data_IF_254818415485
#
_entry.id   IF_254818415485
#
_cell.length_a   1.000
_cell.length_b   1.000
_cell.length_c   1.000
_cell.angle_alpha   90.00
_cell.angle_beta   90.00
_cell.angle_gamma   90.00
#
_symmetry.space_group_name_H-M   'P 1'
#
loop_
_entity.id
_entity.type
_entity.pdbx_description
1 polymer ?
#
# COMPACT_ATOMS: atom_id res chain seq x y z
N UNK A 1 -7.06 39.72 27.69
CA UNK A 1 -6.96 37.87 28.05
C UNK A 1 -8.03 37.43 26.92
N UNK A 2 -7.51 36.18 26.34
CA UNK A 2 -8.60 35.36 25.34
C UNK A 2 -9.34 34.42 26.48
N UNK A 3 -10.32 34.31 26.70
CA UNK A 3 -10.80 33.16 27.38
C UNK A 3 -10.71 32.10 26.85
N UNK A 4 -10.16 31.06 27.19
CA UNK A 4 -9.96 29.80 26.86
C UNK A 4 -11.46 29.33 26.89
N UNK A 5 -11.67 28.58 26.27
CA UNK A 5 -12.83 27.71 26.23
C UNK A 5 -13.24 26.92 26.93
N UNK A 6 -12.45 26.33 27.82
CA UNK A 6 -12.49 25.37 29.24
C UNK A 6 -11.74 25.74 30.36
N UNK A 7 -11.54 27.67 30.29
CA UNK A 7 -10.63 28.11 31.40
C UNK A 7 -11.51 28.35 32.55
N UNK A 8 -12.68 27.51 32.96
CA UNK A 8 -13.25 27.98 34.38
C UNK A 8 -12.54 27.56 35.73
N UNK A 9 -11.68 26.75 35.52
CA UNK A 9 -11.52 26.24 36.74
C UNK A 9 -9.64 26.72 36.88
N UNK A 10 -9.01 26.99 35.79
CA UNK A 10 -7.65 27.68 35.75
C UNK A 10 -7.80 29.33 36.24
N UNK A 11 -6.84 29.52 37.00
CA UNK A 11 -6.36 30.62 37.34
C UNK A 11 -5.32 31.70 36.58
N UNK A 12 -4.69 30.73 35.89
CA UNK A 12 -3.40 31.00 34.91
C UNK A 12 -3.65 30.73 33.61
N UNK A 13 -3.41 31.61 32.86
CA UNK A 13 -3.33 31.25 31.41
C UNK A 13 -2.53 30.18 30.99
N UNK A 14 -2.28 29.49 30.24
CA UNK A 14 -1.07 28.38 29.69
C UNK A 14 -0.03 28.83 29.47
N UNK A 15 1.33 28.01 30.07
CA UNK A 15 2.54 28.93 29.20
C UNK A 15 2.67 28.63 27.96
N UNK A 16 3.23 29.76 26.74
CA UNK A 16 3.19 29.32 25.51
C UNK A 16 4.40 27.87 24.85
N UNK A 17 5.32 27.40 25.82
CA UNK A 17 5.86 26.74 25.79
C UNK A 17 5.08 25.09 25.67
N UNK A 18 3.88 25.33 26.88
CA UNK A 18 2.78 23.77 26.78
C UNK A 18 2.08 24.16 25.83
N UNK A 19 1.62 25.13 25.37
CA UNK A 19 0.90 25.10 24.03
C UNK A 19 1.71 25.13 22.57
N UNK A 20 2.48 25.26 22.25
CA UNK A 20 3.38 24.76 21.33
C UNK A 20 3.82 23.31 20.93
N UNK A 21 3.64 22.95 22.80
CA UNK A 21 4.18 21.86 22.87
C UNK A 21 2.78 20.65 22.38
N UNK A 22 1.57 20.91 22.89
CA UNK A 22 0.48 20.20 23.18
C UNK A 22 -0.27 20.56 21.85
N UNK A 23 -0.09 21.36 20.87
CA UNK A 23 -0.81 21.66 19.19
C UNK A 23 -0.50 20.41 18.31
N UNK A 24 -0.87 20.50 17.98
CA UNK A 24 -1.64 19.37 16.62
C UNK A 24 -2.20 20.40 15.56
N UNK A 25 -2.48 21.14 15.41
CA UNK A 25 -3.20 21.82 14.26
C UNK A 25 -2.21 22.03 12.81
N UNK A 26 -1.09 21.91 13.34
CA UNK A 26 0.04 21.78 12.03
C UNK A 26 0.04 20.46 11.40
N UNK A 27 -0.42 19.24 11.53
CA UNK A 27 -0.60 18.14 10.88
C UNK A 27 -2.28 18.11 10.83
N UNK A 28 -2.56 18.10 12.04
CA UNK A 28 -4.26 17.72 11.82
C UNK A 28 -5.22 18.53 11.19
N UNK A 29 -4.64 19.43 10.61
CA UNK A 29 -5.58 20.66 9.82
C UNK A 29 -5.80 19.95 8.45
N UNK A 30 -5.05 18.51 7.96
CA UNK A 30 -5.53 17.47 7.03
C UNK A 30 -7.09 16.97 7.40
N UNK A 31 -7.57 16.58 8.36
CA UNK A 31 -8.83 16.65 8.55
C UNK A 31 -9.77 17.71 8.86
N UNK A 32 -9.59 18.71 8.15
CA UNK A 32 -10.75 19.26 8.24
C UNK A 32 -11.74 19.28 7.41
N UNK A 33 -12.14 18.54 6.46
CA UNK A 33 -13.28 18.12 5.89
C UNK A 33 -14.29 16.83 6.61
N UNK A 34 -13.25 16.14 7.18
CA UNK A 34 -13.89 14.78 8.17
C UNK A 34 -14.48 15.88 9.41
N UNK A 35 -13.85 16.34 10.00
CA UNK A 35 -14.40 17.06 11.01
C UNK A 35 -15.37 18.37 11.09
N UNK A 36 -15.52 18.91 9.38
CA UNK A 36 -17.04 19.60 9.17
C UNK A 36 -18.21 18.38 8.63
N UNK A 37 -17.50 17.76 8.19
CA UNK A 37 -18.66 16.36 7.50
C UNK A 37 -18.99 16.26 8.92
N UNK A 38 -18.19 15.39 10.01
CA UNK A 38 -18.70 15.05 10.98
C UNK A 38 -19.55 16.04 11.56
N UNK A 39 -19.64 17.27 12.01
CA UNK A 39 -20.08 18.09 12.56
C UNK A 39 -21.56 18.37 11.53
N UNK A 40 -21.44 18.55 10.74
CA UNK A 40 -23.12 18.19 9.77
C UNK A 40 -23.67 17.54 10.27
N UNK A 41 -22.99 16.31 10.18
CA UNK A 41 -24.24 15.12 10.89
C UNK A 41 -24.75 15.03 11.99
N UNK A 42 -23.44 15.31 13.10
CA UNK A 42 -23.89 16.02 14.49
C UNK A 42 -25.07 16.80 14.73
N UNK A 43 -25.05 17.91 14.06
CA UNK A 43 -26.21 18.93 14.03
C UNK A 43 -27.20 18.48 13.54
N UNK A 44 -27.54 17.80 12.59
CA UNK A 44 -28.73 17.33 11.90
C UNK A 44 -29.16 16.28 12.85
N UNK A 45 -28.54 15.62 13.09
CA UNK A 45 -29.25 14.54 14.10
C UNK A 45 -29.48 15.28 15.70
N UNK A 46 -28.89 16.62 16.34
CA UNK A 46 -28.97 16.87 17.59
C UNK A 46 -30.63 17.86 16.60
N UNK A 47 -30.98 18.53 15.57
CA UNK A 47 -31.76 19.18 15.43
C UNK A 47 -33.39 18.33 14.86
N UNK A 48 -33.06 16.84 14.64
CA UNK A 48 -33.91 15.93 14.24
C UNK A 48 -34.50 15.67 15.46
N UNK A 49 -34.12 15.44 16.92
CA UNK A 49 -34.19 14.59 18.14
C UNK A 49 -34.42 16.34 19.04
N UNK A 50 -34.74 17.26 18.19
CA UNK A 50 -35.00 18.72 19.06
C UNK A 50 -34.47 19.23 20.20
N UNK A 51 -32.81 18.48 20.11
CA UNK A 51 -31.96 19.17 21.32
C UNK A 51 -31.21 20.22 20.74
N UNK A 52 -31.60 20.99 19.29
CA UNK A 52 -31.20 22.17 18.92
C UNK A 52 -31.95 22.58 18.36
N UNK A 53 -32.46 24.04 17.87
CA UNK A 53 -33.28 24.42 17.38
C UNK A 53 -32.85 23.86 15.43
N UNK A 54 -34.27 24.36 14.67
CA UNK A 54 -34.38 24.26 13.19
C UNK A 54 -33.63 25.42 12.34
N UNK A 55 -32.86 26.43 12.96
CA UNK A 55 -32.80 27.32 13.40
C UNK A 55 -31.39 27.73 13.28
N UNK A 56 -31.04 27.00 14.13
CA UNK A 56 -29.71 26.61 14.71
C UNK A 56 -28.66 25.86 13.81
N UNK A 57 -29.76 24.77 13.00
CA UNK A 57 -28.82 23.79 12.33
C UNK A 57 -28.81 24.72 10.82
N UNK A 58 -30.04 25.50 10.61
CA UNK A 58 -29.52 26.46 9.35
C UNK A 58 -28.46 27.22 9.62
N UNK A 59 -27.96 27.98 10.57
CA UNK A 59 -26.98 28.88 10.67
C UNK A 59 -25.84 27.80 11.16
N UNK A 60 -26.03 26.68 11.54
CA UNK A 60 -24.39 26.15 11.78
C UNK A 60 -23.93 25.54 10.56
N UNK A 61 -25.11 24.86 9.45
CA UNK A 61 -24.73 24.21 8.09
C UNK A 61 -24.30 25.38 7.27
N UNK A 62 -24.82 26.74 7.32
CA UNK A 62 -24.02 27.62 6.48
C UNK A 62 -22.62 28.38 6.97
N UNK A 63 -23.03 28.78 8.22
CA UNK A 63 -21.67 28.75 9.02
C UNK A 63 -20.15 27.83 8.59
N UNK A 64 -20.72 26.30 8.66
CA UNK A 64 -19.68 25.25 8.55
C UNK A 64 -18.85 25.55 6.81
N UNK A 65 -20.16 25.50 6.32
CA UNK A 65 -20.35 25.56 4.56
C UNK A 65 -18.88 26.67 3.99
N UNK A 66 -19.40 27.71 5.04
CA UNK A 66 -18.69 29.13 4.76
C UNK A 66 -17.31 28.75 4.58
N UNK A 67 -16.61 28.03 6.25
CA UNK A 67 -15.59 27.34 6.92
C UNK A 67 -14.87 26.87 5.93
N UNK A 68 -15.67 25.40 5.56
CA UNK A 68 -14.84 24.79 4.40
C UNK A 68 -14.64 25.48 2.91
N UNK A 69 -15.37 26.12 2.79
CA UNK A 69 -15.06 27.41 1.80
C UNK A 69 -13.45 28.23 1.67
N UNK A 70 -13.16 28.33 3.24
CA UNK A 70 -12.82 29.71 3.35
C UNK A 70 -10.98 28.67 3.23
N UNK A 71 -11.56 27.53 3.99
CA UNK A 71 -10.12 26.49 4.05
C UNK A 71 -9.72 25.87 2.20
N UNK A 72 -10.54 25.63 1.84
CA UNK A 72 -10.38 25.14 0.61
C UNK A 72 -9.51 26.18 0.10
N UNK A 73 -10.05 27.22 -0.22
CA UNK A 73 -9.52 28.92 -0.61
C UNK A 73 -7.88 29.56 -0.29
N UNK A 74 -7.97 28.57 0.54
CA UNK A 74 -6.56 28.77 1.61
C UNK A 74 -6.82 30.70 2.50
N UNK A 75 -7.50 30.21 2.28
CA UNK A 75 -8.13 31.96 2.95
C UNK A 75 -8.18 31.56 4.79
N UNK A 76 -8.34 30.95 5.41
CA UNK A 76 -8.52 30.45 6.24
C UNK A 76 -7.25 29.86 7.01
N UNK A 77 -6.81 30.78 8.24
CA UNK A 77 -5.37 31.09 9.15
C UNK A 77 -5.60 29.84 10.20
N UNK A 78 -5.37 28.84 10.31
CA UNK A 78 -5.14 27.83 11.60
C UNK A 78 -4.38 28.89 12.54
N UNK A 79 -4.68 28.30 13.90
CA UNK A 79 -4.07 29.39 15.29
C UNK A 79 -3.55 27.84 15.97
N UNK A 80 -2.35 27.68 16.50
CA UNK A 80 -1.88 27.21 17.42
C UNK A 80 -2.08 27.51 18.79
N UNK A 81 -3.09 28.68 18.77
CA UNK A 81 -3.67 29.12 20.52
C UNK A 81 -4.51 28.45 20.85
N UNK A 82 -4.95 27.87 19.45
CA UNK A 82 -6.80 26.79 18.89
C UNK A 82 -6.23 25.34 19.52
N UNK A 83 -5.03 25.17 19.31
CA UNK A 83 -4.65 23.74 19.65
C UNK A 83 -4.67 22.45 18.51
N UNK A 84 -5.70 21.89 18.07
CA UNK A 84 -6.18 21.42 17.17
C UNK A 84 -7.10 22.29 15.95
N UNK A 85 -7.58 21.47 15.08
CA UNK A 85 -8.35 21.70 13.78
C UNK A 85 -9.72 21.61 14.57
N UNK A 86 -10.37 21.09 15.19
CA UNK A 86 -11.22 21.22 15.65
C UNK A 86 -11.61 22.50 16.36
N UNK A 87 -10.79 22.84 16.98
CA UNK A 87 -11.13 24.17 18.06
C UNK A 87 -10.95 25.27 17.07
N UNK A 88 -10.56 25.27 16.44
CA UNK A 88 -10.22 26.30 14.90
C UNK A 88 -11.62 26.65 14.72
N UNK A 89 -11.84 25.36 14.22
CA UNK A 89 -13.05 25.51 13.25
C UNK A 89 -14.01 25.94 14.00
N UNK A 90 -14.48 25.07 15.40
CA UNK A 90 -15.51 25.83 16.30
C UNK A 90 -15.39 27.19 16.96
N UNK A 91 -14.13 27.84 17.15
CA UNK A 91 -13.88 29.00 17.32
C UNK A 91 -14.59 29.85 16.27
N UNK A 92 -13.89 29.68 15.25
CA UNK A 92 -14.45 30.56 14.46
C UNK A 92 -16.16 30.46 13.67
N UNK A 93 -16.68 29.09 13.75
CA UNK A 93 -18.29 29.02 13.86
C UNK A 93 -18.90 29.86 14.85
N UNK A 94 -18.07 30.14 16.29
CA UNK A 94 -19.37 30.74 17.08
C UNK A 94 -18.88 32.51 17.06
N UNK A 95 -17.39 32.82 16.56
CA UNK A 95 -17.42 34.35 15.84
C UNK A 95 -18.16 34.54 15.10
N UNK A 96 -18.81 33.89 13.68
CA UNK A 96 -19.58 34.21 12.57
C UNK A 96 -21.24 34.04 13.12
N UNK A 97 -21.15 32.89 14.17
CA UNK A 97 -22.89 32.97 14.38
C UNK A 97 -23.26 32.94 15.68
N UNK A 98 -22.49 33.45 16.56
CA UNK A 98 -22.85 33.25 18.16
C UNK A 98 -23.07 32.30 18.52
N UNK A 99 -23.93 32.07 19.88
CA UNK A 99 -24.61 31.20 20.87
C UNK A 99 -25.17 29.97 19.73
N UNK A 100 -25.91 29.74 18.36
CA UNK A 100 -25.82 29.06 17.63
C UNK A 100 -24.92 27.55 17.64
N UNK A 101 -23.40 28.74 17.29
CA UNK A 101 -22.29 27.81 17.01
C UNK A 101 -21.41 26.91 18.57
N UNK A 102 -21.97 27.61 19.29
CA UNK A 102 -21.66 27.21 20.91
C UNK A 102 -22.48 25.88 20.44
N UNK A 103 -23.71 25.59 20.68
CA UNK A 103 -24.55 24.61 20.76
C UNK A 103 -23.81 23.47 19.81
N UNK A 104 -23.36 23.94 18.97
CA UNK A 104 -22.68 22.54 18.03
C UNK A 104 -22.14 21.31 18.88
N UNK A 105 -21.35 22.05 20.23
CA UNK A 105 -20.65 20.90 20.99
C UNK A 105 -21.74 19.83 21.89
N UNK A 106 -22.76 20.42 21.79
CA UNK A 106 -23.69 19.27 22.62
C UNK A 106 -23.52 18.23 22.34
N UNK A 107 -23.84 17.24 23.70
CA UNK A 107 -23.49 15.83 23.64
C UNK A 107 -22.49 14.89 23.09
N UNK A 108 -21.55 16.11 22.24
CA UNK A 108 -20.24 15.53 21.70
C UNK A 108 -19.16 15.89 22.53
N UNK A 109 -17.83 14.97 22.72
CA UNK A 109 -16.80 15.54 22.93
C UNK A 109 -15.59 15.26 22.34
N UNK A 110 -14.68 16.06 22.52
CA UNK A 110 -13.28 15.57 21.41
C UNK A 110 -13.28 14.22 20.90
N UNK A 111 -12.95 13.67 21.85
CA UNK A 111 -12.52 12.33 22.17
C UNK A 111 -13.08 11.44 21.18
N UNK A 112 -14.14 11.68 20.86
CA UNK A 112 -15.49 10.76 20.12
C UNK A 112 -14.85 11.45 18.87
N UNK A 113 -15.45 12.90 18.64
CA UNK A 113 -15.03 13.88 17.57
C UNK A 113 -13.87 13.15 16.48
N UNK A 114 -12.75 13.39 17.33
CA UNK A 114 -11.37 13.34 16.66
C UNK A 114 -11.16 11.71 15.87
N UNK A 115 -11.87 10.80 17.25
CA UNK A 115 -11.88 9.81 16.34
C UNK A 115 -12.52 9.15 15.40
N UNK A 116 -13.83 10.28 15.03
CA UNK A 116 -14.83 9.81 14.11
C UNK A 116 -13.85 10.58 12.77
N UNK A 117 -13.47 11.26 13.10
CA UNK A 117 -12.70 12.38 11.69
C UNK A 117 -11.84 11.52 11.29
N UNK A 118 -10.88 10.51 12.24
CA UNK A 118 -10.15 9.96 11.66
C UNK A 118 -10.40 8.96 11.32
N UNK A 119 -11.67 8.15 11.14
CA UNK A 119 -12.21 6.92 10.87
C UNK A 119 -12.37 6.89 9.57
N UNK A 120 -13.03 8.42 9.34
CA UNK A 120 -13.63 8.91 8.25
C UNK A 120 -12.24 9.26 7.34
N UNK A 121 -10.71 9.85 7.47
CA UNK A 121 -10.03 10.25 6.80
C UNK A 121 -9.14 8.59 6.53
N UNK A 122 -9.15 8.03 7.23
CA UNK A 122 -8.65 6.88 6.98
C UNK A 122 -9.57 5.73 5.75
N UNK A 123 -10.66 5.91 5.83
CA UNK A 123 -11.69 5.21 4.68
C UNK A 123 -11.40 6.25 3.34
N UNK A 124 -11.52 7.38 3.32
CA UNK A 124 -11.21 8.16 2.48
C UNK A 124 -9.76 7.72 1.44
N UNK A 125 -8.84 7.40 2.17
CA UNK A 125 -7.36 7.41 1.29
C UNK A 125 -7.23 6.03 1.87
N UNK A 126 -8.00 5.29 2.29
CA UNK A 126 -7.52 3.82 1.66
C UNK A 126 -8.38 3.79 0.31
N UNK A 127 -9.52 4.49 0.27
CA UNK A 127 -9.93 4.14 -1.19
C UNK A 127 -9.18 4.80 -2.15
N UNK A 128 -8.22 6.01 -1.96
CA UNK A 128 -7.37 6.13 -2.69
C UNK A 128 -6.32 5.51 -2.86
N UNK A 129 -5.78 4.84 -2.41
CA UNK A 129 -5.04 4.01 -2.06
C UNK A 129 -4.87 2.56 -2.86
N UNK A 130 -6.56 1.98 -2.61
CA UNK A 130 -6.66 1.24 -3.46
C UNK A 130 -6.82 1.72 -4.94
N UNK A 131 -7.22 2.50 -5.61
CA UNK A 131 -7.08 2.70 -7.06
C UNK A 131 -5.52 2.98 -7.42
N UNK A 132 -4.28 3.45 -6.74
CA UNK A 132 -3.11 3.69 -7.11
C UNK A 132 -2.67 1.88 -7.02
N UNK A 133 -3.06 1.50 -6.00
CA UNK A 133 -2.55 -0.15 -6.39
C UNK A 133 -2.88 -0.94 -7.33
N UNK A 134 -4.22 -0.78 -7.36
CA UNK A 134 -4.87 -1.72 -8.93
C UNK A 134 -3.79 -0.75 -10.51
N UNK A 135 -3.34 0.73 -9.85
CA UNK A 135 -2.73 0.83 -11.24
C UNK A 135 -1.16 -0.01 -11.17
N UNK A 136 -0.55 0.23 -9.92
CA UNK A 136 0.40 -0.87 -10.15
C UNK A 136 0.15 -2.46 -10.52
N UNK A 137 -0.72 -3.33 -10.26
CA UNK A 137 -0.91 -4.42 -10.80
C UNK A 137 -1.14 -4.44 -12.69
N UNK A 138 -1.90 -3.48 -12.87
CA UNK A 138 -2.19 -3.28 -14.39
C UNK A 138 -0.99 -2.98 -14.94
N UNK A 139 0.02 -2.06 -14.47
CA UNK A 139 1.23 -2.16 -15.07
C UNK A 139 2.24 -3.30 -15.27
N UNK A 140 1.99 -4.37 -14.27
CA UNK A 140 3.26 -4.99 -13.85
C UNK A 140 2.39 -6.09 -15.15
N UNK A 141 1.00 -6.40 -15.04
CA UNK A 141 0.21 -7.35 -16.12
C UNK A 141 0.25 -6.69 -17.45
N UNK A 142 0.31 -5.51 -17.68
CA UNK A 142 0.90 -4.70 -18.95
C UNK A 142 2.35 -5.45 -19.46
N UNK A 143 3.34 -4.74 -18.51
CA UNK A 143 4.54 -5.19 -19.21
C UNK A 143 4.69 -6.55 -19.06
N UNK A 144 4.14 -7.23 -18.56
CA UNK A 144 4.21 -9.11 -18.58
C UNK A 144 3.88 -9.44 -19.86
N UNK A 145 3.00 -8.63 -20.30
CA UNK A 145 2.06 -9.07 -21.90
C UNK A 145 2.82 -8.63 -22.50
N UNK A 146 3.42 -7.41 -22.79
CA UNK A 146 4.98 -6.59 -23.63
C UNK A 146 5.69 -7.75 -23.99
N UNK A 147 6.03 -8.05 -22.91
CA UNK A 147 7.22 -9.19 -23.00
C UNK A 147 7.18 -10.81 -22.59
N UNK A 148 6.09 -11.04 -23.10
CA UNK A 148 5.45 -12.28 -22.98
C UNK A 148 6.81 -13.78 -23.01
N UNK A 149 7.30 -13.51 -24.27
CA UNK A 149 7.99 -14.11 -24.55
C UNK A 149 9.40 -14.11 -24.51
N UNK A 150 9.97 -13.05 -23.74
CA UNK A 150 11.10 -13.12 -22.77
C UNK A 150 11.51 -13.81 -22.17
N UNK A 151 12.54 -14.81 -22.38
CA UNK A 151 13.09 -15.56 -20.95
C UNK A 151 14.23 -15.55 -20.69
N UNK A 152 14.12 -15.21 -19.04
CA UNK A 152 15.28 -14.99 -18.29
C UNK A 152 16.14 -15.88 -17.49
N UNK A 153 17.13 -16.09 -16.64
CA UNK A 153 17.45 -16.57 -15.64
C UNK A 153 16.52 -16.32 -14.85
N UNK A 154 16.19 -17.42 -13.83
CA UNK A 154 15.47 -17.63 -12.60
C UNK A 154 16.84 -17.52 -11.78
N UNK A 155 16.58 -17.04 -10.65
CA UNK A 155 17.46 -17.15 -9.42
C UNK A 155 17.29 -17.79 -8.07
N UNK A 156 17.79 -18.62 -7.81
CA UNK A 156 17.83 -18.82 -6.30
C UNK A 156 19.22 -18.54 -5.70
N UNK A 157 19.58 -18.22 -4.46
CA UNK A 157 21.06 -17.88 -3.60
C UNK A 157 21.64 -16.75 -4.36
N UNK A 158 20.77 -16.25 -4.97
CA UNK A 158 21.97 -15.59 -6.09
C UNK A 158 22.41 -15.91 -7.46
N UNK A 159 22.22 -17.26 -7.29
CA UNK A 159 22.81 -17.91 -8.53
C UNK A 159 22.02 -18.80 -9.49
N UNK A 160 22.03 -18.46 -10.57
CA UNK A 160 21.43 -18.48 -11.85
C UNK A 160 20.59 -20.15 -11.68
N UNK A 161 19.72 -20.50 -11.61
CA UNK A 161 18.94 -21.54 -11.31
C UNK A 161 18.37 -22.16 -12.78
N UNK A 162 17.28 -22.00 -13.33
CA UNK A 162 16.44 -22.36 -14.14
C UNK A 162 15.72 -21.43 -15.50
N UNK A 163 15.58 -21.31 -16.40
CA UNK A 163 14.66 -20.53 -17.08
C UNK A 163 13.08 -19.91 -16.77
N UNK A 164 12.95 -18.92 -16.94
CA UNK A 164 11.46 -18.70 -16.78
C UNK A 164 11.22 -17.83 -17.73
N UNK A 165 10.19 -17.03 -17.57
CA UNK A 165 9.78 -16.47 -18.69
C UNK A 165 9.48 -15.07 -17.30
N UNK A 166 9.98 -14.00 -18.25
CA UNK A 166 9.81 -12.27 -17.48
C UNK A 166 8.79 -12.20 -17.18
N UNK A 167 7.60 -12.35 -17.84
CA UNK A 167 6.06 -12.46 -18.23
C UNK A 167 5.53 -12.75 -16.45
N UNK A 168 5.97 -14.63 -15.97
CA UNK A 168 6.00 -15.22 -15.20
C UNK A 168 6.38 -14.43 -13.92
N UNK A 169 7.88 -13.65 -14.19
CA UNK A 169 8.41 -13.05 -13.10
C UNK A 169 7.43 -11.85 -12.37
N UNK A 170 6.86 -11.20 -13.22
CA UNK A 170 6.16 -9.79 -13.34
C UNK A 170 4.86 -10.24 -12.43
N UNK A 171 4.02 -11.33 -12.75
CA UNK A 171 2.79 -11.40 -12.44
C UNK A 171 3.34 -12.44 -10.96
N UNK A 172 4.33 -13.02 -10.48
CA UNK A 172 4.63 -13.24 -8.85
C UNK A 172 4.49 -12.13 -8.13
N UNK A 173 4.61 -11.00 -8.89
CA UNK A 173 4.31 -9.43 -7.81
C UNK A 173 3.33 -8.94 -8.33
N UNK A 174 2.46 -9.21 -9.27
CA UNK A 174 1.02 -9.16 -9.33
C UNK A 174 0.44 -9.81 -8.10
N UNK A 175 0.63 -10.92 -8.04
CA UNK A 175 -0.16 -12.11 -7.04
C UNK A 175 0.21 -11.56 -5.18
N UNK A 176 1.57 -11.12 -5.47
CA UNK A 176 1.66 -9.89 -4.27
C UNK A 176 0.63 -9.16 -3.68
N UNK A 177 0.89 -8.28 -4.52
CA UNK A 177 -0.04 -6.76 -5.05
C UNK A 177 -1.51 -7.13 -4.42
N UNK A 178 -2.46 -8.12 -5.18
CA UNK A 178 -3.31 -8.57 -5.09
C UNK A 178 -3.54 -8.83 -3.80
N UNK A 179 -3.07 -9.94 -3.04
CA UNK A 179 -2.99 -10.32 -1.46
C UNK A 179 -2.80 -8.92 -0.56
N UNK A 180 -2.45 -7.81 -1.08
CA UNK A 180 -2.16 -6.35 -0.45
C UNK A 180 -3.46 -5.95 -0.43
N UNK A 181 -3.93 -6.07 -1.53
CA UNK A 181 -5.47 -5.35 -1.56
C UNK A 181 -6.35 -6.18 -0.68
N UNK A 182 -6.61 -7.34 -0.84
CA UNK A 182 -7.23 -8.13 0.29
C UNK A 182 -6.73 -7.37 1.55
N UNK A 183 -5.93 -7.46 2.06
CA UNK A 183 -5.48 -6.93 3.11
C UNK A 183 -5.98 -5.35 3.28
N UNK A 184 -5.97 -4.76 2.49
CA UNK A 184 -6.35 -3.02 2.58
C UNK A 184 -8.02 -3.50 2.68
N UNK A 185 -8.58 -4.91 2.12
CA UNK A 185 -10.51 -4.50 2.13
C UNK A 185 -10.61 -4.65 3.89
N UNK A 186 -9.65 -5.12 4.32
CA UNK A 186 -9.67 -5.38 5.85
C UNK A 186 -9.60 -4.27 6.45
N UNK A 187 -8.40 -3.24 5.88
CA UNK A 187 -8.26 -2.02 6.80
C UNK A 187 -9.45 -1.00 6.44
N UNK A 188 -9.96 -1.24 5.69
CA UNK A 188 -11.50 -0.20 5.00
C UNK A 188 -12.24 -0.95 6.08
N UNK A 189 -12.85 -1.97 6.18
CA UNK A 189 -13.97 -2.72 7.20
C UNK A 189 -13.93 -2.52 8.62
N UNK A 190 -12.88 -2.30 9.38
CA UNK A 190 -11.95 -1.95 10.67
C UNK A 190 -12.21 -0.17 10.56
N UNK A 191 -11.67 0.12 9.81
CA UNK A 191 -12.06 1.95 9.62
C UNK A 191 -13.56 2.13 9.59
N UNK A 192 -14.59 1.57 9.03
CA UNK A 192 -16.33 1.56 8.81
C UNK A 192 -16.86 1.63 10.05
N UNK A 193 -16.75 2.09 10.78
CA UNK A 193 -17.19 2.23 12.33
C UNK A 193 -16.98 3.31 12.91
N UNK A 194 -18.68 3.97 13.33
CA UNK A 194 -18.46 5.30 13.83
C UNK A 194 -18.46 5.03 15.72
N UNK A 195 -17.29 6.09 15.60
CA UNK A 195 -17.38 6.47 17.40
C UNK A 195 -18.29 7.18 18.06
N UNK A 196 -18.55 8.17 17.12
CA UNK A 196 -19.82 9.26 17.36
C UNK A 196 -21.13 8.67 17.94
N UNK A 197 -21.26 9.82 19.64
CA UNK A 197 -21.91 9.25 20.68
C UNK A 197 -21.63 8.52 21.73
N UNK A 198 -20.23 8.35 21.46
CA UNK A 198 -19.42 7.68 22.93
C UNK A 198 -19.15 8.79 23.86
N UNK A 199 -19.10 9.96 23.61
CA UNK A 199 -18.76 11.30 23.81
C UNK A 199 -16.94 11.31 24.69
N UNK A 200 -16.94 11.47 25.50
CA UNK A 200 -15.14 11.34 25.98
C UNK A 200 -14.93 9.99 26.54
N UNK A 201 -16.26 9.13 27.07
CA UNK A 201 -16.15 7.55 27.02
C UNK A 201 -17.16 6.88 27.58
N UNK A 202 -18.56 7.39 28.33
CA UNK A 202 -19.68 6.96 29.03
C UNK A 202 -21.04 6.92 28.29
N UNK A 203 -20.75 7.31 27.08
CA UNK A 203 -21.95 8.05 26.47
C UNK A 203 -22.57 9.39 26.56
N UNK A 204 -23.88 9.83 26.55
CA UNK A 204 -24.55 10.79 26.85
C UNK A 204 -25.70 10.93 27.49
N UNK A 205 -26.19 11.77 28.31
CA UNK A 205 -27.20 11.62 28.88
C UNK A 205 -28.67 12.28 27.91
N UNK A 206 -28.27 12.61 26.78
CA UNK A 206 -28.96 13.05 25.77
C UNK A 206 -29.14 11.85 24.64
N UNK A 207 -30.94 12.34 24.43
CA UNK A 207 -31.49 11.13 23.63
C UNK A 207 -31.07 11.29 21.88
N UNK A 208 -29.59 11.28 21.87
CA UNK A 208 -28.80 10.88 20.73
C UNK A 208 -29.15 9.69 20.20
N UNK A 209 -28.87 10.12 19.17
CA UNK A 209 -29.06 8.55 17.71
C UNK A 209 -28.02 7.97 16.88
N UNK A 210 -27.09 8.09 17.67
CA UNK A 210 -25.35 7.43 16.96
C UNK A 210 -25.93 6.85 15.74
N UNK A 211 -26.15 5.66 15.54
CA UNK A 211 -26.96 5.38 14.12
C UNK A 211 -27.44 6.02 13.13
N UNK A 212 -28.01 7.18 13.21
CA UNK A 212 -28.24 8.10 12.37
C UNK A 212 -27.38 8.93 12.05
N UNK A 213 -26.72 9.21 13.13
CA UNK A 213 -25.31 9.82 12.35
C UNK A 213 -24.35 9.36 11.75
N UNK A 214 -24.22 7.72 11.90
CA UNK A 214 -23.73 6.93 11.52
C UNK A 214 -23.81 6.72 10.14
N UNK A 215 -24.96 6.93 9.83
CA UNK A 215 -26.11 6.33 8.26
C UNK A 215 -25.66 7.74 7.27
N UNK A 216 -25.63 9.42 8.33
CA UNK A 216 -25.41 10.43 7.55
C UNK A 216 -24.20 10.38 6.78
N UNK A 217 -23.23 9.91 7.57
CA UNK A 217 -21.99 9.63 7.40
C UNK A 217 -21.14 8.48 6.60
N UNK A 218 -22.24 8.05 6.80
CA UNK A 218 -21.80 6.55 5.70
C UNK A 218 -21.59 5.35 6.20
N UNK A 219 -21.24 5.32 7.59
CA UNK A 219 -20.77 3.88 8.22
C UNK A 219 -21.66 3.30 8.25
N UNK A 220 -20.82 1.57 7.93
CA UNK A 220 -22.17 0.65 8.07
C UNK A 220 -22.16 -0.26 9.55
N UNK A 221 -21.85 0.39 10.46
CA UNK A 221 -21.88 0.21 11.90
C UNK A 221 -21.24 1.71 12.42
N UNK A 222 -21.61 1.05 14.01
CA UNK A 222 -21.19 1.94 15.45
C UNK A 222 -20.47 0.95 15.99
N UNK A 223 -19.64 1.39 16.98
CA UNK A 223 -18.86 0.43 18.29
C UNK A 223 -19.85 0.63 18.95
N UNK A 224 -19.87 -0.66 19.54
CA UNK A 224 -21.10 -1.40 20.76
C UNK A 224 -20.71 -0.80 21.94
N UNK A 225 -19.69 -0.42 21.99
CA UNK A 225 -19.02 0.48 23.61
C UNK A 225 -17.89 1.81 23.52
N UNK A 226 -19.00 2.15 24.66
CA UNK A 226 -18.29 3.91 24.04
C UNK A 226 -16.98 4.06 24.62
N UNK A 227 -16.01 3.34 25.41
CA UNK A 227 -15.05 3.65 26.34
C UNK A 227 -13.83 2.77 25.01
N UNK A 228 -14.63 1.78 24.46
CA UNK A 228 -13.31 0.91 22.93
C UNK A 228 -13.57 2.28 22.03
N UNK A 229 -15.39 2.51 21.74
CA UNK A 229 -14.87 3.91 20.97
C UNK A 229 -13.70 4.88 20.73
N UNK A 230 -13.20 5.38 21.59
CA UNK A 230 -12.72 6.32 21.87
C UNK A 230 -11.18 6.44 22.14
N UNK A 231 -10.87 4.46 22.59
CA UNK A 231 -9.55 3.99 22.84
C UNK A 231 -9.10 3.41 21.15
N UNK A 232 -9.95 2.63 20.59
CA UNK A 232 -9.53 1.92 19.69
C UNK A 232 -8.18 2.90 18.09
N UNK A 233 -7.45 2.11 18.07
CA UNK A 233 -6.27 2.05 17.60
C UNK A 233 -5.99 1.15 16.77
N UNK A 234 -7.13 -0.18 16.39
CA UNK A 234 -6.55 -0.96 15.87
C UNK A 234 -6.55 -0.88 14.06
N UNK A 235 -7.76 0.20 13.83
CA UNK A 235 -7.70 0.44 12.32
C UNK A 235 -6.87 0.73 12.07
N UNK A 236 -5.90 1.43 12.58
CA UNK A 236 -4.62 2.24 12.27
C UNK A 236 -3.71 1.47 12.23
N UNK A 237 -3.25 0.82 13.57
CA UNK A 237 -2.16 -0.66 13.32
C UNK A 237 -2.45 -1.87 12.25
N UNK A 238 -3.39 -2.21 11.88
CA UNK A 238 -3.90 -2.77 10.54
C UNK A 238 -3.38 -2.37 9.23
N UNK A 239 -4.06 -0.78 9.15
CA UNK A 239 -3.50 -0.18 8.19
C UNK A 239 -1.63 -0.09 7.70
N UNK A 240 -0.91 0.13 8.87
CA UNK A 240 0.28 0.53 9.06
C UNK A 240 0.95 -0.92 9.31
N UNK A 241 0.52 -1.92 8.95
CA UNK A 241 1.00 -3.50 9.01
C UNK A 241 0.68 -4.04 7.71
N UNK A 242 -0.28 -3.62 6.84
CA UNK A 242 -0.63 -3.69 5.37
C UNK A 242 0.42 -2.72 4.70
N UNK A 243 0.50 -1.43 5.10
CA UNK A 243 1.17 -0.73 4.27
C UNK A 243 2.97 -1.22 4.72
N UNK A 244 3.21 -1.77 5.74
CA UNK A 244 4.61 -1.99 5.94
C UNK A 244 4.84 -3.36 5.04
N UNK A 245 3.92 -3.99 4.90
CA UNK A 245 4.09 -5.59 3.97
C UNK A 245 3.84 -5.09 2.57
N UNK A 246 2.91 -4.06 2.39
CA UNK A 246 2.72 -3.51 1.00
C UNK A 246 4.34 -2.81 0.03
N UNK A 247 4.94 -2.27 1.41
CA UNK A 247 6.34 -1.65 1.12
C UNK A 247 7.34 -2.86 1.11
N UNK A 248 7.49 -3.59 1.77
CA UNK A 248 8.50 -4.94 1.57
C UNK A 248 8.30 -5.89 0.73
N UNK A 249 7.08 -5.73 -0.42
CA UNK A 249 7.24 -6.13 -2.06
C UNK A 249 7.66 -5.12 -2.67
N UNK A 250 7.61 -4.06 -2.93
CA UNK A 250 7.87 -2.83 -3.49
C UNK A 250 8.99 -3.05 -3.50
N UNK A 251 9.95 -2.98 -1.90
CA UNK A 251 11.45 -2.78 -1.97
C UNK A 251 12.04 -4.18 -2.63
N UNK A 252 11.69 -5.54 -2.29
CA UNK A 252 11.66 -6.84 -3.15
C UNK A 252 11.69 -6.27 -4.85
N UNK A 253 11.02 -6.08 -5.04
CA UNK A 253 11.02 -5.24 -6.70
C UNK A 253 11.62 -4.65 -7.29
N UNK A 254 11.88 -3.35 -6.30
CA UNK A 254 12.91 -2.53 -6.02
C UNK A 254 14.82 -3.08 -6.15
N UNK A 255 15.05 -4.18 -5.51
CA UNK A 255 15.99 -4.55 -5.57
C UNK A 255 16.49 -5.74 -6.84
N UNK A 256 15.80 -6.27 -7.41
CA UNK A 256 15.87 -6.48 -8.20
C UNK A 256 16.18 -6.35 -9.75
N UNK A 257 14.76 -4.53 -9.91
CA UNK A 257 15.47 -3.72 -10.95
C UNK A 257 16.68 -3.23 -10.75
N UNK A 258 16.99 -3.13 -9.65
CA UNK A 258 18.30 -2.44 -9.53
C UNK A 258 19.10 -2.90 -10.15
N UNK A 259 19.48 -4.10 -9.18
CA UNK A 259 19.93 -5.36 -9.68
C UNK A 259 19.92 -5.51 -11.68
N UNK A 260 19.01 -5.79 -11.83
CA UNK A 260 18.68 -6.19 -13.76
C UNK A 260 19.11 -4.60 -14.22
N UNK A 261 18.90 -3.25 -13.83
CA UNK A 261 19.88 -2.14 -14.37
C UNK A 261 21.39 -2.00 -14.29
N UNK A 262 22.01 -2.87 -13.82
CA UNK A 262 23.29 -2.89 -13.58
C UNK A 262 24.16 -3.16 -15.13
N UNK A 263 25.16 -2.55 -15.42
CA UNK A 263 25.91 -2.58 -16.56
C UNK A 263 26.34 -4.27 -17.00
N UNK A 264 26.67 -5.12 -15.11
CA UNK A 264 26.75 -6.35 -15.34
C UNK A 264 25.78 -7.32 -15.35
N UNK A 265 24.38 -7.18 -15.31
CA UNK A 265 23.38 -7.79 -15.48
C UNK A 265 22.27 -7.15 -16.81
N UNK A 266 21.92 -6.00 -17.14
CA UNK A 266 21.87 -5.11 -18.26
C UNK A 266 20.67 -5.77 -19.24
N UNK A 267 19.98 -6.43 -18.24
CA UNK A 267 18.37 -7.21 -18.39
C UNK A 267 17.47 -5.87 -18.63
N UNK A 268 17.26 -5.15 -18.46
CA UNK A 268 16.11 -4.05 -18.15
C UNK A 268 16.88 -2.60 -18.36
N UNK A 269 15.97 -1.55 -18.83
CA UNK A 269 16.30 -0.47 -18.79
C UNK A 269 15.22 0.70 -18.34
N UNK A 270 15.89 1.51 -17.00
CA UNK A 270 14.55 2.57 -16.63
C UNK A 270 14.35 2.78 -17.36
N UNK A 271 13.24 3.96 -17.92
CA UNK A 271 13.35 5.16 -18.55
C UNK A 271 13.73 6.56 -18.06
N UNK A 272 14.25 7.40 -18.83
CA UNK A 272 15.00 8.64 -18.37
C UNK A 272 13.83 9.51 -17.20
N UNK A 273 12.98 9.28 -17.19
CA UNK A 273 12.10 9.90 -16.65
C UNK A 273 11.83 9.57 -14.98
N UNK A 274 12.57 8.09 -15.11
CA UNK A 274 12.45 7.72 -13.49
C UNK A 274 13.85 7.31 -13.34
N UNK A 275 14.80 7.69 -13.55
CA UNK A 275 16.33 7.80 -13.48
C UNK A 275 16.83 9.11 -13.35
N UNK A 276 17.88 9.34 -12.90
CA UNK A 276 19.03 10.55 -12.26
C UNK A 276 20.44 10.30 -13.45
N UNK A 277 20.95 11.31 -13.52
CA UNK A 277 22.52 11.39 -13.91
C UNK A 277 23.47 11.52 -12.84
N UNK A 278 24.28 11.86 -13.26
CA UNK A 278 25.50 11.99 -11.97
C UNK A 278 26.17 13.32 -12.80
N UNK A 279 26.35 14.55 -12.06
CA UNK A 279 27.26 15.71 -12.49
C UNK A 279 28.52 15.66 -12.58
N UNK A 280 29.07 14.24 -12.13
CA UNK A 280 30.53 14.28 -12.89
C UNK A 280 30.31 13.45 -13.53
N UNK A 281 29.65 12.45 -13.80
CA UNK A 281 29.96 11.16 -14.56
C UNK A 281 29.06 10.87 -15.45
N UNK A 282 28.92 11.61 -16.71
CA UNK A 282 27.83 11.71 -18.27
C UNK A 282 27.34 10.37 -18.77
N UNK A 283 28.06 9.47 -18.11
CA UNK A 283 27.38 8.31 -18.75
C UNK A 283 26.55 8.01 -17.55
N UNK A 284 26.55 7.88 -16.29
CA UNK A 284 25.83 7.32 -15.27
C UNK A 284 24.72 7.58 -15.25
N UNK A 285 23.81 6.29 -15.19
CA UNK A 285 22.34 6.55 -15.09
C UNK A 285 21.74 5.93 -13.93
N UNK A 286 21.12 6.49 -13.10
CA UNK A 286 21.11 5.54 -11.58
C UNK A 286 19.65 5.34 -11.64
N UNK A 287 19.25 4.06 -10.71
CA UNK A 287 17.95 3.88 -10.03
C UNK A 287 17.09 4.08 -9.17
N UNK A 288 17.38 5.47 -8.73
CA UNK A 288 17.35 6.42 -7.21
C UNK A 288 15.68 6.29 -7.05
N UNK A 289 14.53 5.84 -7.92
CA UNK A 289 13.19 5.58 -7.68
C UNK A 289 13.33 4.55 -6.97
N UNK A 290 13.86 3.27 -7.28
CA UNK A 290 13.83 2.03 -6.67
C UNK A 290 14.77 2.23 -5.47
N UNK A 291 15.64 2.46 -5.05
CA UNK A 291 16.75 2.77 -3.98
C UNK A 291 15.81 3.67 -3.10
N UNK A 292 15.48 4.69 -3.43
CA UNK A 292 14.50 6.10 -2.42
C UNK A 292 13.01 5.33 -1.71
N UNK A 293 12.34 4.03 -2.72
CA UNK A 293 11.48 2.73 -1.91
C UNK A 293 11.90 2.27 -1.45
N UNK A 294 13.56 1.21 -1.78
CA UNK A 294 13.40 0.54 -0.54
C UNK A 294 14.46 0.98 0.43
N UNK A 295 14.39 1.84 0.64
CA UNK A 295 14.84 3.12 1.96
C UNK A 295 13.80 3.30 2.90
N UNK A 296 12.85 4.12 2.40
CA UNK A 296 11.67 4.23 2.46
C UNK A 296 10.94 3.09 3.27
N UNK A 297 10.84 1.96 2.66
CA UNK A 297 10.39 1.44 3.63
C UNK A 297 10.52 0.87 5.09
N UNK A 298 11.65 1.26 5.47
CA UNK A 298 12.22 1.23 6.91
C UNK A 298 11.69 2.35 7.80
N UNK A 299 11.13 3.28 7.04
CA UNK A 299 10.40 4.40 7.74
C UNK A 299 9.13 4.35 8.01
N UNK A 300 8.41 3.67 7.67
CA UNK A 300 6.91 2.80 7.10
C UNK A 300 7.00 2.20 8.27
N UNK A 301 8.01 1.14 8.52
CA UNK A 301 8.25 0.23 9.95
C UNK A 301 8.55 0.83 10.73
N UNK A 302 8.98 1.82 10.94
CA UNK A 302 9.43 2.78 11.90
C UNK A 302 7.92 3.08 12.44
N UNK A 303 7.02 3.55 11.79
CA UNK A 303 5.78 3.87 11.89
C UNK A 303 4.55 3.30 12.73
N UNK A 304 4.78 1.35 12.34
CA UNK A 304 4.01 0.50 12.81
C UNK A 304 4.71 0.26 14.78
N UNK A 305 6.14 0.30 14.16
CA UNK A 305 6.67 0.07 15.60
C UNK A 305 6.21 1.28 16.87
N UNK A 306 6.16 2.58 15.83
CA UNK A 306 6.23 3.52 17.11
C UNK A 306 4.76 3.48 17.63
N UNK A 307 3.70 3.11 16.96
CA UNK A 307 2.48 3.20 17.30
C UNK A 307 1.85 2.04 18.35
N UNK A 308 2.22 1.10 18.10
CA UNK A 308 2.22 -0.29 18.87
C UNK A 308 3.43 0.09 19.92
N UNK A 309 3.85 0.91 20.37
CA UNK A 309 5.41 0.83 21.18
C UNK A 309 3.90 2.21 21.97
N UNK A 310 3.38 3.47 21.20
CA UNK A 310 2.45 4.09 21.85
C UNK A 310 1.28 3.12 22.98
N UNK A 311 0.45 2.39 21.96
CA UNK A 311 -0.86 2.36 22.79
C UNK A 311 -0.71 0.59 23.54
N UNK A 312 0.77 0.04 23.69
CA UNK A 312 0.85 -1.24 24.53
C UNK A 312 0.93 -1.27 25.52
N UNK A 313 -0.02 0.14 26.58
CA UNK A 313 0.57 0.27 27.85
C UNK A 313 -0.99 1.41 28.46
N UNK A 314 -1.41 1.62 27.42
CA UNK A 314 -2.63 2.56 28.30
C UNK A 314 -3.43 2.15 28.36
N UNK A 315 -4.42 2.97 29.44
CA UNK A 315 -5.36 2.67 29.90
C UNK A 315 -6.54 2.94 28.84
N UNK A 316 -7.70 2.44 29.53
CA UNK A 316 -9.05 2.91 28.10
C UNK A 316 -9.42 4.33 28.36
N UNK A 317 -10.00 4.14 27.20
CA UNK A 317 -10.58 5.76 26.88
C UNK A 317 -9.18 6.46 25.96
N UNK A 318 -9.21 8.17 26.51
CA UNK A 318 -7.95 8.60 25.35
C UNK A 318 -6.95 8.90 26.52
N UNK A 319 -5.91 8.85 26.25
CA UNK A 319 -4.44 9.87 26.89
C UNK A 319 -3.99 10.48 25.75
N UNK A 320 -3.60 11.45 25.96
CA UNK A 320 -2.87 12.49 25.09
C UNK A 320 -1.57 12.29 24.41
N UNK A 321 -0.93 11.10 24.76
CA UNK A 321 0.23 10.02 24.23
C UNK A 321 -0.79 9.42 22.57
N UNK A 322 -1.87 9.22 22.17
CA UNK A 322 -2.99 8.82 21.53
C UNK A 322 -2.74 9.80 20.40
N UNK A 323 -2.36 11.36 20.53
CA UNK A 323 -2.19 12.19 19.81
C UNK A 323 -1.19 11.68 18.78
N UNK A 324 -0.03 11.15 19.25
CA UNK A 324 1.34 10.37 18.50
C UNK A 324 0.57 9.37 17.18
N UNK A 325 -0.78 9.60 16.73
CA UNK A 325 -1.09 7.87 16.18
C UNK A 325 -0.91 9.02 14.68
N UNK A 326 -1.13 10.37 14.40
CA UNK A 326 -1.48 10.74 13.64
C UNK A 326 -0.54 10.68 12.21
N UNK A 327 1.02 11.59 12.63
CA UNK A 327 1.34 12.07 12.22
C UNK A 327 2.20 10.68 11.13
N UNK A 328 2.80 9.69 12.07
CA UNK A 328 3.15 8.57 11.54
C UNK A 328 2.28 7.75 10.50
N UNK A 329 0.84 7.87 10.71
CA UNK A 329 -0.10 7.59 9.37
C UNK A 329 -0.26 8.26 8.59
N UNK A 330 -0.11 9.91 8.54
CA UNK A 330 -0.11 10.74 7.61
C UNK A 330 0.92 10.33 6.88
N UNK A 331 2.25 10.28 7.41
CA UNK A 331 3.23 10.11 6.16
C UNK A 331 3.02 8.78 5.79
N UNK A 332 3.00 7.67 6.39
CA UNK A 332 2.65 6.46 5.81
C UNK A 332 1.77 6.11 4.77
N UNK A 333 0.38 7.47 4.53
CA UNK A 333 -0.33 7.19 3.66
C UNK A 333 0.03 7.94 2.59
N UNK A 334 1.16 8.86 2.39
CA UNK A 334 1.86 10.16 1.32
C UNK A 334 3.15 9.22 0.83
N UNK A 335 3.57 8.84 1.84
CA UNK A 335 4.87 8.09 1.30
C UNK A 335 4.21 6.19 0.54
N UNK A 336 3.64 5.37 1.27
CA UNK A 336 2.80 4.82 0.05
C UNK A 336 2.08 5.14 -1.18
N UNK A 337 1.25 6.23 -0.76
CA UNK A 337 0.64 6.79 -2.09
C UNK A 337 1.68 7.31 -3.50
N UNK A 338 3.03 8.00 -3.33
CA UNK A 338 3.84 8.09 -4.00
C UNK A 338 4.57 7.32 -4.57
N UNK A 339 4.77 6.46 -3.87
CA UNK A 339 5.29 4.84 -4.15
C UNK A 339 4.69 3.78 -5.07
N UNK A 340 3.60 3.96 -4.99
CA UNK A 340 2.20 3.43 -5.95
C UNK A 340 2.35 3.94 -7.34
N UNK A 341 1.82 5.15 -7.13
CA UNK A 341 1.68 6.12 -8.19
C UNK A 341 3.14 6.03 -9.53
N UNK A 342 4.69 6.60 -8.75
CA UNK A 342 5.68 6.25 -9.13
C UNK A 342 6.00 4.63 -9.65
N UNK A 343 6.18 3.70 -9.25
CA UNK A 343 6.19 2.30 -9.82
C UNK A 343 5.24 1.98 -11.01
N UNK A 344 3.51 2.14 -10.80
CA UNK A 344 2.99 2.53 -11.85
C UNK A 344 3.36 2.65 -13.16
N UNK A 345 3.72 3.93 -13.34
CA UNK A 345 4.06 4.94 -14.26
C UNK A 345 5.71 4.51 -14.85
N UNK A 346 7.05 3.83 -13.72
CA UNK A 346 8.20 3.36 -14.01
C UNK A 346 8.09 1.97 -15.04
N UNK A 347 7.05 0.99 -13.99
CA UNK A 347 7.15 0.04 -14.97
C UNK A 347 6.50 -0.17 -16.27
N UNK A 348 5.37 1.00 -16.61
CA UNK A 348 4.72 0.87 -17.66
C UNK A 348 6.21 1.53 -19.04
N UNK A 349 6.91 2.21 -18.59
CA UNK A 349 7.86 2.98 -19.43
C UNK A 349 9.21 2.01 -19.66
N UNK A 350 9.64 0.97 -18.32
CA UNK A 350 10.58 0.09 -18.55
C UNK A 350 10.89 -0.63 -19.96
N UNK A 351 12.05 -0.65 -20.41
CA UNK A 351 12.21 -1.58 -21.36
C UNK A 351 13.16 -3.10 -21.20
N UNK A 352 13.02 -4.05 -21.46
CA UNK A 352 13.37 -5.24 -21.26
C UNK A 352 14.44 -5.66 -22.45
N UNK A 353 15.98 -6.16 -22.09
CA UNK A 353 16.58 -6.65 -22.96
C UNK A 353 17.07 -8.19 -23.02
N UNK A 354 15.89 -8.70 -24.14
CA UNK A 354 15.97 -10.04 -24.49
C UNK A 354 16.84 -9.97 -25.12
N UNK A 355 17.65 -9.65 -25.41
CA UNK A 355 18.87 -10.34 -26.26
C UNK A 355 19.98 -10.70 -25.08
N UNK A 356 20.18 -9.64 -24.01
CA UNK A 356 20.98 -10.03 -22.91
C UNK A 356 20.56 -10.56 -22.27
N UNK A 357 19.21 -11.54 -21.68
CA UNK A 357 18.60 -12.46 -21.30
C UNK A 357 18.99 -13.61 -21.67
N UNK A 358 18.64 -14.24 -23.23
CA UNK A 358 19.12 -14.68 -24.18
C UNK A 358 20.53 -15.39 -24.14
N UNK A 359 21.53 -14.73 -24.39
CA UNK A 359 22.68 -14.33 -24.18
C UNK A 359 23.23 -15.05 -23.03
N UNK A 360 23.09 -14.50 -21.68
CA UNK A 360 23.50 -15.03 -20.46
C UNK A 360 22.83 -16.66 -20.30
N UNK A 361 21.76 -17.45 -20.67
CA UNK A 361 21.16 -18.29 -20.76
C UNK A 361 21.87 -19.36 -22.04
N UNK A 362 22.40 -18.70 -22.73
CA UNK A 362 23.38 -19.77 -23.79
C UNK A 362 24.51 -20.37 -23.59
N UNK A 363 25.13 -19.49 -22.56
CA UNK A 363 26.19 -19.57 -22.08
C UNK A 363 26.35 -20.02 -20.40
N UNK A 364 25.21 -21.12 -19.92
CA UNK A 364 25.33 -21.29 -18.80
C UNK A 364 24.57 -22.85 -18.82
N UNK A 365 24.16 -23.55 -17.84
CA UNK A 365 24.02 -25.05 -17.54
C UNK A 365 22.38 -25.23 -16.87
N UNK A 366 21.50 -23.59 -17.04
CA UNK A 366 20.13 -24.00 -16.70
C UNK A 366 19.25 -24.73 -16.84
N UNK A 367 19.40 -25.52 -18.23
CA UNK A 367 18.73 -26.23 -18.82
C UNK A 367 18.92 -27.85 -18.32
N UNK A 368 20.07 -28.02 -17.03
CA UNK A 368 20.56 -29.11 -16.70
C UNK A 368 19.48 -29.89 -15.98
N UNK A 369 18.80 -29.37 -15.44
CA UNK A 369 17.93 -30.28 -14.51
C UNK A 369 16.84 -30.62 -16.02
N UNK A 370 16.22 -30.25 -17.42
CA UNK A 370 15.59 -30.41 -18.16
C UNK A 370 16.15 -32.33 -18.82
N UNK A 371 17.57 -31.88 -18.92
CA UNK A 371 18.78 -33.37 -18.65
C UNK A 371 18.68 -34.42 -17.92
N UNK A 372 18.12 -33.99 -16.93
CA UNK A 372 18.00 -35.31 -15.39
C UNK A 372 16.32 -35.71 -15.67
N UNK A 373 15.72 -34.81 -15.86
CA UNK A 373 14.26 -35.28 -16.35
C UNK A 373 14.12 -35.80 -17.35
N UNK A 374 14.71 -35.78 -18.45
CA UNK A 374 14.77 -36.52 -19.60
C UNK A 374 15.21 -38.15 -19.37
N UNK A 375 16.35 -38.11 -18.97
CA UNK A 375 17.00 -39.55 -18.67
C UNK A 375 15.93 -40.25 -17.34
N UNK A 376 15.36 -39.70 -16.57
CA UNK A 376 14.35 -40.24 -15.58
C UNK A 376 12.93 -40.30 -16.18
N UNK A 377 12.55 -39.67 -17.43
CA UNK A 377 11.73 -39.87 -18.43
C UNK A 377 11.68 -41.85 -19.06
N UNK A 378 13.04 -42.00 -19.20
CA UNK A 378 13.90 -42.68 -20.20
C UNK A 378 13.87 -44.25 -19.19
N UNK A 379 13.47 -43.84 -17.75
CA UNK A 379 13.42 -44.98 -16.82
C UNK A 379 14.71 -44.83 -15.73
N UNK A 380 15.45 -43.93 -16.00
CA UNK A 380 16.86 -43.86 -14.92
C UNK A 380 16.37 -43.19 -13.61
N UNK A 381 16.35 -43.66 -12.45
CA UNK A 381 16.14 -43.51 -11.95
C UNK A 381 16.88 -41.87 -11.08
N UNK A 382 16.23 -40.65 -10.54
CA UNK A 382 16.10 -39.43 -10.44
C UNK A 382 17.98 -38.74 -10.22
N UNK A 383 17.93 -40.07 -8.81
CA UNK A 383 19.25 -39.51 -8.22
C UNK A 383 20.70 -39.81 -8.73
N UNK A 384 20.28 -40.91 -10.21
CA UNK A 384 21.37 -41.72 -10.83
C UNK A 384 21.51 -40.51 -12.05
N UNK A 385 19.95 -40.00 -12.56
CA UNK A 385 19.90 -39.32 -13.74
C UNK A 385 20.51 -38.07 -13.26
N UNK A 386 20.89 -37.31 -12.06
CA UNK A 386 21.31 -36.01 -11.24
C UNK A 386 22.76 -36.55 -11.21
N UNK A 387 22.88 -37.82 -11.05
CA UNK A 387 24.51 -37.90 -10.93
C UNK A 387 25.51 -37.81 -12.32
N UNK A 388 24.91 -38.52 -13.45
CA UNK A 388 25.20 -38.53 -14.89
C UNK A 388 25.32 -37.11 -15.28
N UNK A 389 24.22 -36.21 -15.20
CA UNK A 389 24.39 -34.36 -15.72
C UNK A 389 25.21 -33.84 -15.05
N UNK A 390 25.71 -33.93 -13.54
CA UNK A 390 26.71 -33.09 -12.86
C UNK A 390 28.03 -33.66 -12.97
N UNK A 391 28.25 -35.25 -13.84
CA UNK A 391 29.42 -35.40 -14.55
C UNK A 391 29.55 -34.52 -16.00
N UNK A 392 28.06 -34.87 -16.52
CA UNK A 392 28.32 -33.69 -17.77
C UNK A 392 28.47 -32.52 -17.28
N UNK A 393 27.83 -31.71 -16.62
CA UNK A 393 28.16 -30.28 -16.54
C UNK A 393 29.21 -30.39 -15.93
N UNK A 394 30.15 -30.90 -15.33
CA UNK A 394 31.96 -31.01 -15.24
C UNK A 394 32.75 -31.34 -15.90
N UNK A 395 32.29 -32.40 -16.86
CA UNK A 395 33.04 -32.30 -18.06
C UNK A 395 32.96 -30.91 -19.51
N UNK A 396 31.57 -30.52 -19.10
CA UNK A 396 31.41 -29.13 -20.05
C UNK A 396 32.55 -28.40 -20.03
N UNK A 397 31.99 -27.79 -18.61
CA UNK A 397 33.36 -26.79 -17.28
C UNK A 397 35.03 -26.80 -18.03
N UNK A 398 35.37 -28.32 -18.06
CA UNK A 398 36.83 -28.60 -17.86
C UNK A 398 36.80 -28.61 -19.45
N UNK A 399 36.20 -28.50 -20.37
CA UNK A 399 36.44 -28.31 -21.95
C UNK A 399 35.88 -27.26 -22.52
N UNK A 400 35.08 -26.26 -22.14
CA UNK A 400 34.90 -24.48 -22.39
C UNK A 400 33.76 -25.05 -23.45
N UNK A 401 32.69 -26.01 -22.75
CA UNK A 401 31.45 -25.97 -23.73
C UNK A 401 30.11 -26.09 -22.64
N UNK A 402 29.25 -25.71 -23.34
CA UNK A 402 27.79 -25.98 -22.73
C UNK A 402 26.96 -27.13 -23.33
N UNK A 403 25.98 -27.86 -22.66
CA UNK A 403 25.49 -28.87 -22.91
C UNK A 403 24.79 -29.22 -24.58
N UNK A 404 24.49 -28.15 -24.71
CA UNK A 404 24.08 -28.03 -26.27
C UNK A 404 25.77 -28.46 -27.25
N UNK A 405 26.74 -28.17 -26.95
CA UNK A 405 27.94 -28.27 -27.54
C UNK A 405 28.44 -30.21 -27.66
N UNK A 406 27.76 -31.40 -27.22
CA UNK A 406 28.17 -32.20 -26.70
C UNK A 406 27.65 -33.21 -28.06
N UNK A 407 28.41 -33.35 -28.59
CA UNK A 407 27.97 -34.45 -29.35
C UNK A 407 27.35 -35.95 -29.14
N UNK A 408 26.92 -36.33 -30.07
CA UNK A 408 25.92 -37.56 -29.56
C UNK A 408 26.90 -38.64 -29.10
N UNK A 409 28.27 -39.04 -29.76
CA UNK A 409 29.19 -40.21 -29.20
C UNK A 409 29.54 -39.68 -27.45
N UNK A 410 29.58 -38.50 -27.50
CA UNK A 410 29.93 -37.77 -25.78
C UNK A 410 28.75 -38.41 -25.19
N UNK A 411 27.31 -37.73 -25.66
CA UNK A 411 26.14 -38.22 -24.36
C UNK A 411 26.17 -39.57 -24.36
N UNK A 412 26.41 -40.28 -25.20
CA UNK A 412 26.29 -41.98 -25.02
C UNK A 412 27.51 -42.57 -24.44
N UNK A 413 28.40 -41.85 -23.90
CA UNK A 413 29.23 -42.13 -23.20
C UNK A 413 29.16 -42.11 -21.73
N UNK A 414 28.29 -41.40 -21.54
CA UNK A 414 27.48 -40.58 -19.99
C UNK A 414 26.90 -41.64 -19.79
N UNK A 415 25.65 -42.07 -21.25
CA UNK A 415 24.53 -42.63 -20.37
C UNK A 415 23.84 -43.34 -22.00
N UNK A 416 23.86 -44.65 -22.00
CA UNK A 416 23.35 -45.27 -23.46
C UNK A 416 21.84 -44.98 -23.69
N UNK A 417 21.00 -44.08 -23.01
CA UNK A 417 19.90 -43.48 -22.70
C UNK A 417 19.16 -42.28 -23.47
N UNK A 418 20.51 -41.89 -23.84
CA UNK A 418 20.89 -40.53 -24.59
C UNK A 418 20.49 -40.85 -25.96
N UNK A 419 19.33 -39.99 -26.68
CA UNK A 419 19.20 -39.85 -28.02
C UNK A 419 18.96 -39.05 -28.96
N UNK A 420 19.11 -38.43 -29.69
CA UNK A 420 19.18 -37.61 -30.36
C UNK A 420 18.00 -36.04 -30.25
N UNK A 421 16.85 -36.76 -29.80
CA UNK A 421 15.93 -35.67 -29.24
C UNK A 421 16.53 -34.88 -27.71
N UNK A 422 17.56 -35.46 -27.77
CA UNK A 422 18.13 -34.57 -26.33
C UNK A 422 18.14 -32.83 -26.51
N UNK A 423 18.91 -33.05 -27.90
CA UNK A 423 19.02 -31.03 -28.28
C UNK A 423 17.88 -30.66 -28.59
N UNK A 424 16.53 -31.06 -28.89
CA UNK A 424 15.29 -30.52 -28.59
C UNK A 424 14.80 -30.00 -27.56
N UNK A 425 15.37 -31.15 -26.48
CA UNK A 425 14.92 -30.80 -24.66
C UNK A 425 15.62 -29.96 -24.16
N UNK A 426 16.76 -29.69 -24.75
CA UNK A 426 17.68 -29.08 -24.16
C UNK A 426 17.88 -27.42 -24.81
N UNK A 427 16.92 -27.30 -25.41
CA UNK A 427 16.67 -26.10 -26.30
C UNK A 427 16.06 -25.02 -25.18
N UNK A 428 16.23 -24.17 -25.00
CA UNK A 428 16.09 -23.44 -23.49
C UNK A 428 14.19 -22.81 -23.45
N UNK A 429 13.81 -22.32 -24.99
CA UNK A 429 12.50 -22.40 -25.02
C UNK A 429 11.27 -24.00 -24.86
N UNK A 430 11.92 -24.76 -25.44
CA UNK A 430 11.24 -25.84 -24.34
C UNK A 430 11.39 -26.20 -22.56
N UNK A 431 12.48 -25.79 -22.56
CA UNK A 431 12.80 -25.89 -21.21
C UNK A 431 11.68 -24.87 -20.43
N UNK A 432 11.28 -24.12 -20.79
CA UNK A 432 10.43 -22.60 -20.50
C UNK A 432 8.38 -23.38 -20.63
N UNK A 433 8.51 -23.57 -22.35
CA UNK A 433 6.93 -24.54 -23.31
C UNK A 433 6.65 -25.60 -21.98
N UNK A 434 7.72 -26.37 -21.01
CA UNK A 434 7.44 -27.87 -21.28
C UNK A 434 7.23 -27.71 -19.35
N UNK A 435 7.39 -26.75 -18.54
CA UNK A 435 6.99 -26.24 -17.55
C UNK A 435 5.27 -25.82 -17.51
N UNK A 436 4.65 -26.78 -17.84
CA UNK A 436 3.21 -26.24 -17.81
C UNK A 436 2.02 -26.92 -16.32
N UNK A 437 3.03 -27.77 -15.53
CA UNK A 437 2.36 -27.88 -13.83
C UNK A 437 1.76 -26.34 -13.42
N UNK A 438 0.46 -26.63 -12.91
CA UNK A 438 -0.07 -25.48 -12.29
C UNK A 438 0.97 -24.72 -11.58
N UNK A 439 0.50 -22.84 -12.00
CA UNK A 439 1.27 -22.27 -11.09
C UNK A 439 2.88 -22.36 -11.99
N UNK A 440 3.35 -23.10 -13.02
CA UNK A 440 4.60 -22.92 -13.46
C UNK A 440 4.75 -21.96 -14.40
N UNK A 441 6.08 -21.69 -15.03
CA UNK A 441 6.33 -20.66 -16.37
C UNK A 441 6.10 -20.70 -17.35
N UNK A 442 5.34 -22.28 -17.85
CA UNK A 442 4.96 -22.30 -19.05
C UNK A 442 4.21 -21.37 -19.83
N UNK A 443 3.95 -21.12 -21.12
CA UNK A 443 3.35 -19.80 -21.63
C UNK A 443 1.46 -19.87 -21.14
N UNK A 444 1.35 -21.45 -21.19
CA UNK A 444 -0.03 -21.54 -20.88
C UNK A 444 -0.67 -20.78 -19.21
N UNK A 445 0.23 -21.50 -18.72
CA UNK A 445 0.31 -20.93 -17.30
C UNK A 445 0.60 -19.22 -16.99
N UNK A 446 1.22 -18.90 -17.27
CA UNK A 446 1.72 -17.23 -17.69
C UNK A 446 0.03 -16.94 -17.95
N UNK A 447 -0.89 -17.19 -19.51
CA UNK A 447 -1.77 -16.63 -19.80
C UNK A 447 -2.89 -17.23 -18.87
N UNK A 448 -3.13 -17.58 -18.62
CA UNK A 448 -3.89 -18.50 -17.16
C UNK A 448 -3.92 -17.66 -16.37
N UNK A 449 -2.53 -16.58 -15.56
CA UNK A 449 -2.43 -16.47 -14.74
C UNK A 449 -2.57 -14.47 -14.86
N UNK A 450 -2.45 -14.11 -15.94
CA UNK A 450 -3.01 -13.04 -16.59
C UNK A 450 -4.22 -12.99 -16.93
N UNK A 451 -5.03 -13.80 -17.54
CA UNK A 451 -6.17 -13.73 -17.07
C UNK A 451 -6.86 -13.77 -15.59
N UNK A 452 -6.64 -14.41 -14.98
CA UNK A 452 -7.12 -14.51 -13.62
C UNK A 452 -6.57 -13.20 -12.41
N UNK A 453 -5.53 -12.60 -12.92
CA UNK A 453 -5.47 -11.47 -12.38
C UNK A 453 -6.23 -10.26 -12.82
N UNK A 454 -6.55 -10.44 -14.07
CA UNK A 454 -7.36 -9.05 -14.83
C UNK A 454 -9.01 -9.19 -14.51
N UNK A 455 -9.21 -10.22 -14.24
CA UNK A 455 -10.50 -10.70 -13.29
C UNK A 455 -10.69 -10.26 -12.17
N UNK A 456 -9.56 -10.24 -11.68
CA UNK A 456 -9.50 -9.76 -9.59
C UNK A 456 -9.61 -8.35 -9.77
N UNK A 457 -8.70 -7.72 -11.02
CA UNK A 457 -8.68 -6.22 -10.87
C UNK A 457 -10.07 -5.69 -11.33
N UNK A 458 -10.68 -5.94 -11.88
CA UNK A 458 -12.54 -6.26 -12.57
C UNK A 458 -13.21 -5.72 -11.07
N UNK A 459 -13.28 -6.91 -10.66
CA UNK A 459 -13.77 -6.89 -8.97
C UNK A 459 -12.79 -5.84 -7.97
N UNK A 460 -11.95 -5.82 -7.84
CA UNK A 460 -11.19 -4.38 -6.71
C UNK A 460 -11.55 -3.21 -7.69
N UNK A 461 -11.80 -2.47 -8.82
CA UNK A 461 -12.21 -1.59 -9.39
C UNK A 461 -13.67 -1.19 -8.84
N UNK A 462 -14.62 -2.58 -9.05
CA UNK A 462 -15.75 -2.18 -8.70
C UNK A 462 -15.85 -1.24 -7.16
N UNK A 463 -15.30 -2.63 -6.32
CA UNK A 463 -14.85 -2.39 -4.63
C UNK A 463 -14.51 -1.21 -4.35
N UNK A 464 -13.78 -0.19 -5.05
CA UNK A 464 -12.56 0.94 -5.25
C UNK A 464 -13.84 2.33 -5.71
N UNK A 465 -14.47 1.73 -6.98
CA UNK A 465 -14.98 2.53 -6.74
C UNK A 465 -16.48 2.78 -5.83
N UNK A 466 -17.32 1.72 -4.98
CA UNK A 466 -17.79 1.85 -3.85
C UNK A 466 -17.45 2.41 -3.02
N UNK A 467 -16.53 2.72 -2.62
CA UNK A 467 -15.49 3.29 -1.46
C UNK A 467 -15.35 4.15 -1.99
N UNK A 468 -15.29 5.05 -2.92
CA UNK A 468 -15.08 6.45 -3.67
C UNK A 468 -16.32 7.06 -3.41
N UNK A 469 -17.48 6.65 -3.78
CA UNK A 469 -18.86 7.16 -3.79
C UNK A 469 -18.85 7.01 -2.37
N UNK A 470 -19.08 5.66 -1.52
CA UNK A 470 -19.12 6.27 0.19
C UNK A 470 -18.66 7.11 0.73
N UNK A 471 -17.33 7.95 0.13
CA UNK A 471 -16.72 8.96 0.66
C UNK A 471 -17.20 10.37 0.30
N UNK A 472 -17.82 10.15 -0.94
CA UNK A 472 -17.64 11.62 -1.63
C UNK A 472 -18.23 12.77 -1.06
N UNK A 473 -19.35 12.75 0.05
CA UNK A 473 -19.92 13.58 0.71
C UNK A 473 -18.75 14.29 1.70
N UNK A 474 -17.50 13.75 1.44
CA UNK A 474 -16.73 14.62 2.08
C UNK A 474 -15.65 15.41 1.93
N UNK A 475 -15.87 15.10 0.25
CA UNK A 475 -15.13 16.38 -1.05
C UNK A 475 -15.83 17.39 -1.05
#
# INVERSE_FOLDING_TARGET
>A
MSEMMWGGRFQKAEERSALDFNASVSYDCRMYKEDIAGSLAHASMLADHGIISKEDLEKITGGLLKIKKEIDEGRFAFSVELEDVHMNVEKRLTDDIGDAGARLHTARSRNDQCAADFHMYMRRHIAKLAEKLIAVEEALIGVSEKYKDVILPGYTHMQRAQPVLFAHHMMAYCAMLQRDFERLVGCYEMADASPLGACALAGTTYPTMPKETAEKLHFSKCYGNSLDAVSDRDYLLQFLSFASICMMHLSRLSEELILWSTGEFGFIELDDGYSTGSSIMPQKKNPDICELVRGKTGRVYGHLVALLTVMKGLPLAYDKDMQEDKEGVFDTIDTLGFALDIYAGMLSTMTVNGARTRAVLENDFSNATDMADYLAKKGLPFRRAHAVVGNAVAYCIENRKVLLDLTMGEFKKMSPLFETDIYEVLQIENCVKNRDSYGGTGPKQVKRQQREAKKMIGKQKKLAAEWKEANAFIE
#
